data_IF_502910290579
#
_entry.id   IF_502910290579
#
_cell.length_a   1.000
_cell.length_b   1.000
_cell.length_c   1.000
_cell.angle_alpha   90.00
_cell.angle_beta   90.00
_cell.angle_gamma   90.00
#
_symmetry.space_group_name_H-M   'P 1'
#
loop_
_entity.id
_entity.type
_entity.pdbx_description
1 polymer ?
#
# COMPACT_ATOMS: atom_id res chain seq x y z
N UNK A 1 -15.73 -16.84 -5.41
CA UNK A 1 -14.61 -15.78 -5.83
C UNK A 1 -15.32 -15.25 -7.14
N UNK A 2 -15.98 -13.78 -6.83
CA UNK A 2 -16.00 -13.28 -8.44
C UNK A 2 -15.20 -12.88 -9.14
N UNK A 3 -15.11 -13.43 -10.39
CA UNK A 3 -14.21 -13.14 -11.28
C UNK A 3 -13.86 -11.71 -11.82
N UNK A 4 -14.73 -10.76 -12.19
CA UNK A 4 -14.66 -9.48 -12.66
C UNK A 4 -14.31 -8.62 -11.59
N UNK A 5 -14.48 -8.38 -10.47
CA UNK A 5 -13.52 -8.12 -8.85
C UNK A 5 -12.31 -8.25 -9.07
N UNK A 6 -12.40 -9.44 -9.07
CA UNK A 6 -10.97 -10.09 -8.67
C UNK A 6 -10.08 -9.59 -9.74
N UNK A 7 -10.50 -9.67 -11.47
CA UNK A 7 -9.52 -9.04 -12.78
C UNK A 7 -9.09 -7.92 -12.14
N UNK A 8 -10.05 -6.88 -11.84
CA UNK A 8 -9.85 -5.69 -11.36
C UNK A 8 -8.88 -5.30 -10.62
N UNK A 9 -9.19 -5.98 -9.28
CA UNK A 9 -8.37 -5.85 -7.97
C UNK A 9 -7.07 -5.95 -8.11
N UNK A 10 -6.86 -7.46 -9.14
CA UNK A 10 -5.43 -7.66 -9.63
C UNK A 10 -5.00 -7.06 -10.95
N UNK A 11 -5.51 -5.79 -10.96
CA UNK A 11 -5.14 -5.06 -12.42
C UNK A 11 -4.48 -3.37 -11.63
N UNK A 12 -5.82 -3.34 -10.59
CA UNK A 12 -5.20 -2.10 -9.73
C UNK A 12 -3.98 -2.30 -8.82
N UNK A 13 -4.20 -3.67 -8.30
CA UNK A 13 -2.69 -4.29 -7.71
C UNK A 13 -1.37 -3.92 -8.12
N UNK A 14 -1.38 -4.36 -9.26
CA UNK A 14 -0.22 -4.29 -10.27
C UNK A 14 0.01 -2.76 -10.63
N UNK A 15 -0.56 -1.78 -10.84
CA UNK A 15 -0.65 -0.38 -10.95
C UNK A 15 0.18 0.02 -9.76
N UNK A 16 -0.19 -0.29 -8.39
CA UNK A 16 0.31 0.14 -7.17
C UNK A 16 1.58 -0.41 -7.21
N UNK A 17 1.93 -1.94 -7.13
CA UNK A 17 3.16 -3.01 -6.50
C UNK A 17 4.21 -3.27 -8.06
N UNK A 18 3.84 -3.24 -8.90
CA UNK A 18 4.58 -3.25 -10.09
C UNK A 18 3.68 -4.65 -10.55
N UNK A 19 3.68 -5.25 -12.24
CA UNK A 19 2.95 -6.43 -12.35
C UNK A 19 3.76 -7.65 -11.69
N UNK A 20 5.44 -7.75 -11.93
CA UNK A 20 5.82 -8.69 -11.39
C UNK A 20 5.86 -9.51 -9.80
N UNK A 21 5.93 -7.96 -9.21
CA UNK A 21 5.53 -8.60 -7.71
C UNK A 21 3.91 -8.87 -7.27
N UNK A 22 2.79 -8.21 -8.10
CA UNK A 22 1.47 -8.67 -7.98
C UNK A 22 1.58 -10.32 -8.70
N UNK A 23 1.99 -10.49 -9.61
CA UNK A 23 1.77 -11.66 -10.37
C UNK A 23 2.41 -12.88 -9.81
N UNK A 24 3.53 -12.44 -9.30
CA UNK A 24 4.53 -13.58 -8.41
C UNK A 24 3.86 -14.03 -6.87
N UNK A 25 3.22 -12.83 -6.24
CA UNK A 25 2.40 -12.47 -5.38
C UNK A 25 1.43 -13.57 -5.29
N UNK A 26 0.27 -13.67 -6.27
CA UNK A 26 -0.68 -14.40 -6.59
C UNK A 26 0.09 -15.86 -7.51
N UNK A 27 0.61 -16.17 -8.18
CA UNK A 27 0.90 -17.29 -8.23
C UNK A 27 1.50 -18.59 -7.29
N UNK A 28 2.37 -17.60 -6.49
CA UNK A 28 3.09 -18.50 -5.41
C UNK A 28 1.60 -18.83 -4.28
N UNK A 29 0.64 -18.47 -4.47
CA UNK A 29 -1.05 -18.48 -3.60
C UNK A 29 -1.13 -19.89 -3.56
N UNK A 30 -1.28 -20.92 -2.67
CA UNK A 30 -1.26 -22.57 -2.43
C UNK A 30 -2.85 -22.61 -1.55
N UNK A 31 -2.69 -23.89 -0.95
CA UNK A 31 -4.17 -24.16 -0.80
C UNK A 31 -4.15 -23.64 0.92
N UNK A 32 -3.47 -23.11 1.23
CA UNK A 32 -3.31 -22.06 2.35
C UNK A 32 -3.93 -20.89 2.67
N UNK A 33 -3.29 -19.93 1.32
CA UNK A 33 -3.37 -18.75 1.87
C UNK A 33 -4.23 -18.38 0.53
N UNK A 34 -4.50 -19.14 -0.41
CA UNK A 34 -5.35 -19.19 -2.04
C UNK A 34 -6.89 -18.12 -1.17
N UNK A 35 -7.37 -18.66 -0.20
CA UNK A 35 -8.70 -18.03 -0.03
C UNK A 35 -8.10 -16.56 0.59
N UNK A 36 -7.08 -15.73 1.12
CA UNK A 36 -6.70 -14.76 1.55
C UNK A 36 -6.02 -14.17 0.35
N UNK A 37 -5.70 -14.58 -0.69
CA UNK A 37 -4.92 -14.21 -1.73
C UNK A 37 -6.09 -13.46 -2.64
N UNK A 38 -7.50 -14.21 -2.76
CA UNK A 38 -8.15 -13.95 -3.76
C UNK A 38 -9.23 -12.73 -3.09
N UNK A 39 -9.89 -12.99 -1.50
CA UNK A 39 -9.98 -11.64 -1.09
C UNK A 39 -9.34 -10.53 -0.75
N UNK A 40 -8.25 -10.13 -1.10
CA UNK A 40 -7.21 -9.18 -1.15
C UNK A 40 -7.57 -8.77 -2.76
N UNK A 41 -7.05 -9.39 -3.63
CA UNK A 41 -7.43 -8.73 -5.13
C UNK A 41 -8.99 -8.48 -5.32
N UNK A 42 -9.95 -9.39 -4.36
CA UNK A 42 -11.27 -9.43 -5.18
C UNK A 42 -11.87 -7.94 -4.27
N UNK A 43 -11.90 -7.78 -3.10
CA UNK A 43 -12.62 -6.49 -2.11
C UNK A 43 -10.94 -5.70 -1.34
N UNK A 44 -10.11 -6.08 -0.94
CA UNK A 44 -9.13 -5.01 -0.99
C UNK A 44 -8.73 -4.09 -2.18
N UNK A 45 -8.49 -4.43 -3.44
CA UNK A 45 -8.20 -3.83 -4.18
C UNK A 45 -9.28 -3.53 -5.52
N UNK A 46 -10.27 -4.32 -5.60
CA UNK A 46 -11.21 -4.56 -6.66
C UNK A 46 -12.24 -3.57 -5.69
N UNK A 47 -12.90 -4.13 -4.87
CA UNK A 47 -14.43 -3.40 -4.45
C UNK A 47 -13.47 -1.73 -3.83
N UNK A 48 -12.40 -2.25 -3.30
CA UNK A 48 -12.37 -0.81 -1.96
C UNK A 48 -11.63 0.24 -2.98
N UNK A 49 -10.29 -0.23 -3.10
CA UNK A 49 -9.54 0.55 -4.09
C UNK A 49 -9.96 0.88 -5.64
N UNK A 50 -10.64 0.35 -6.22
CA UNK A 50 -11.54 0.60 -7.15
C UNK A 50 -12.75 1.72 -6.98
N UNK A 51 -13.37 2.04 -5.61
CA UNK A 51 -14.26 2.49 -5.99
C UNK A 51 -13.87 4.24 -6.23
N UNK A 52 -14.79 4.95 -7.03
CA UNK A 52 -14.45 6.57 -7.36
C UNK A 52 -14.66 7.50 -6.26
N UNK A 53 -14.64 7.16 -5.05
CA UNK A 53 -14.76 8.12 -3.75
C UNK A 53 -14.34 9.02 -3.26
N UNK A 54 -12.42 8.18 -3.53
CA UNK A 54 -11.22 8.81 -2.97
C UNK A 54 -10.32 8.43 -4.28
N UNK A 55 -9.34 9.16 -4.89
CA UNK A 55 -8.57 8.64 -6.16
C UNK A 55 -7.29 7.76 -4.97
N UNK A 56 -6.77 7.31 -6.16
CA UNK A 56 -5.79 6.28 -5.52
C UNK A 56 -4.59 6.89 -4.80
N UNK A 57 -3.92 8.69 -5.28
CA UNK A 57 -2.80 9.51 -4.17
C UNK A 57 -3.94 9.46 -2.80
N UNK A 58 -4.75 9.61 -2.86
CA UNK A 58 -5.62 9.72 -1.46
C UNK A 58 -5.75 8.55 -0.57
N UNK A 59 -5.87 7.63 -1.18
CA UNK A 59 -6.20 6.18 -0.88
C UNK A 59 -4.58 5.92 -0.42
N UNK A 60 -3.37 6.08 -0.94
CA UNK A 60 -2.37 5.92 -0.35
C UNK A 60 -1.92 6.82 1.07
N UNK A 61 -2.22 7.64 0.94
CA UNK A 61 -1.80 8.49 2.00
C UNK A 61 -2.74 8.14 2.96
N UNK A 62 -4.24 7.90 3.11
CA UNK A 62 -4.86 7.19 4.22
C UNK A 62 -4.57 6.23 4.56
N UNK A 63 -3.62 4.72 3.72
CA UNK A 63 -3.33 3.34 4.14
C UNK A 63 -2.04 3.50 4.96
N UNK A 64 -1.30 4.39 4.55
CA UNK A 64 0.09 4.90 5.06
C UNK A 64 -0.36 5.28 6.39
N UNK A 65 -1.39 6.10 6.50
CA UNK A 65 -1.88 6.99 8.15
C UNK A 65 -2.23 5.41 8.78
N UNK A 66 -2.81 4.64 8.62
CA UNK A 66 -3.14 3.90 9.06
C UNK A 66 -2.39 2.73 9.58
N UNK A 67 -1.15 2.47 8.55
CA UNK A 67 0.03 1.30 8.60
C UNK A 67 1.22 1.87 9.69
N UNK A 68 0.65 3.13 9.95
CA UNK A 68 2.27 3.65 10.76
C UNK A 68 1.37 3.55 12.36
N UNK A 69 0.04 3.87 12.24
CA UNK A 69 -0.21 3.91 13.54
C UNK A 69 -0.13 2.64 14.04
N UNK A 70 -0.41 1.56 12.84
CA UNK A 70 -0.54 -0.10 13.34
C UNK A 70 0.69 -1.16 13.73
N UNK A 71 1.83 0.15 13.09
CA UNK A 71 3.23 -0.22 13.41
C UNK A 71 3.31 -1.46 12.43
N UNK A 72 2.96 -1.35 11.20
CA UNK A 72 3.11 -2.41 10.22
C UNK A 72 4.62 -1.86 9.68
N UNK A 73 5.65 -2.38 9.73
CA UNK A 73 6.89 -1.89 9.01
C UNK A 73 6.86 -2.75 7.12
N UNK A 74 6.70 -3.73 7.30
CA UNK A 74 6.81 -4.49 5.71
C UNK A 74 5.68 -3.47 5.07
N UNK A 75 4.24 -3.35 5.49
CA UNK A 75 3.53 -2.88 4.66
C UNK A 75 4.03 -1.23 4.45
N UNK A 76 4.10 -0.83 5.25
CA UNK A 76 4.89 0.29 5.19
C UNK A 76 5.63 0.63 3.88
N UNK A 77 6.48 -0.55 4.13
CA UNK A 77 7.39 -0.27 3.00
C UNK A 77 6.98 -0.58 1.35
N UNK A 78 5.98 -1.63 1.51
CA UNK A 78 5.66 -1.79 0.12
C UNK A 78 4.50 -0.45 -0.54
N UNK A 79 3.71 0.26 0.56
CA UNK A 79 2.76 1.21 0.34
C UNK A 79 3.81 2.49 0.34
N UNK A 80 4.93 2.88 0.90
CA UNK A 80 5.72 3.87 0.57
C UNK A 80 5.74 4.06 -0.90
N UNK A 81 6.80 2.51 -1.88
CA UNK A 81 6.69 2.51 -3.31
C UNK A 81 5.26 2.63 -3.80
N UNK A 82 4.18 2.27 -3.71
CA UNK A 82 2.75 2.86 -4.09
C UNK A 82 2.35 3.73 -4.13
N UNK A 83 2.34 4.42 -2.89
CA UNK A 83 2.52 5.91 -2.84
C UNK A 83 3.22 6.77 -3.84
N UNK A 84 4.03 6.88 -4.41
CA UNK A 84 5.29 7.36 -4.82
C UNK A 84 4.19 6.85 -6.32
N UNK A 85 4.19 5.79 -6.55
CA UNK A 85 3.40 5.26 -7.91
C UNK A 85 2.18 6.23 -8.10
N UNK A 86 1.27 6.27 -7.18
CA UNK A 86 0.18 6.84 -7.19
C UNK A 86 0.10 8.32 -7.21
N UNK A 87 1.44 8.99 -7.18
CA UNK A 87 1.82 10.70 -7.16
C UNK A 87 1.97 11.24 -5.91
N UNK A 88 1.66 10.15 -4.59
CA UNK A 88 2.48 11.16 -3.73
C UNK A 88 3.99 11.44 -3.38
N UNK A 89 3.90 12.69 -3.31
CA UNK A 89 5.43 13.46 -3.15
C UNK A 89 5.98 13.12 -2.09
N UNK A 90 7.75 13.11 -1.80
CA UNK A 90 8.54 13.11 -0.49
C UNK A 90 8.10 14.24 0.28
N UNK A 91 7.76 15.04 -0.03
CA UNK A 91 6.70 16.27 0.88
C UNK A 91 5.93 16.00 1.36
N UNK A 92 4.77 15.57 0.93
CA UNK A 92 3.17 14.93 0.80
C UNK A 92 3.54 13.69 2.36
N UNK A 93 4.46 12.90 2.16
CA UNK A 93 4.83 11.39 2.54
C UNK A 93 5.06 12.21 4.12
N UNK A 94 5.90 13.35 4.31
CA UNK A 94 6.95 13.86 4.85
C UNK A 94 5.42 14.62 6.05
N UNK A 95 4.34 15.34 5.86
CA UNK A 95 3.39 15.94 6.51
C UNK A 95 2.61 14.89 6.67
N UNK A 96 2.36 13.70 5.74
CA UNK A 96 1.44 12.64 6.95
C UNK A 96 2.33 11.64 7.88
N UNK A 97 3.27 11.67 8.04
CA UNK A 97 4.07 11.21 8.74
C UNK A 97 4.19 11.93 9.92
N UNK A 98 4.64 13.31 10.02
CA UNK A 98 4.47 14.55 10.75
C UNK A 98 2.97 14.07 11.80
N UNK A 99 2.31 14.47 11.14
CA UNK A 99 0.53 14.41 11.48
C UNK A 99 0.58 12.85 12.40
N UNK A 100 1.01 11.92 11.59
CA UNK A 100 0.43 10.49 12.48
C UNK A 100 1.23 10.52 13.64
N UNK A 101 2.86 11.04 14.17
CA UNK A 101 3.88 11.07 15.17
C UNK A 101 2.80 12.07 15.90
N UNK A 102 1.66 12.84 15.69
CA UNK A 102 1.20 13.74 17.22
C UNK A 102 0.00 12.82 17.10
N UNK A 103 -0.59 12.16 16.24
CA UNK A 103 -2.12 11.33 16.74
C UNK A 103 -1.86 10.02 16.61
N UNK A 104 -0.40 9.14 16.46
CA UNK A 104 0.07 7.91 17.05
C UNK A 104 1.03 7.45 17.54
N UNK A 105 1.63 9.04 17.92
CA UNK A 105 3.28 8.32 18.59
C UNK A 105 4.12 8.77 17.86
N UNK A 106 5.37 9.78 18.56
CA UNK A 106 6.63 9.78 17.74
C UNK A 106 7.50 8.29 17.69
N UNK A 107 7.10 7.27 18.54
CA UNK A 107 7.61 6.11 17.78
C UNK A 107 7.79 5.67 16.52
N UNK A 108 5.71 5.49 16.76
CA UNK A 108 5.23 4.84 14.93
C UNK A 108 6.03 5.57 13.85
N UNK A 109 6.35 6.87 14.35
CA UNK A 109 6.27 7.92 13.31
C UNK A 109 7.89 7.69 12.62
N UNK A 110 8.92 7.82 13.65
CA UNK A 110 10.21 7.12 13.95
C UNK A 110 10.83 6.16 12.66
N UNK A 111 10.12 4.80 13.12
CA UNK A 111 10.20 4.07 11.77
C UNK A 111 9.47 4.03 10.57
N UNK A 112 8.50 4.87 10.62
CA UNK A 112 7.88 5.17 9.05
C UNK A 112 8.93 6.25 8.59
N UNK A 113 9.61 6.96 9.33
CA UNK A 113 10.50 7.99 8.59
C UNK A 113 11.87 6.83 8.11
N UNK A 114 11.78 6.06 9.03
CA UNK A 114 13.54 5.31 8.42
C UNK A 114 12.64 4.73 7.60
N UNK A 115 12.10 4.01 7.10
CA UNK A 115 11.50 3.49 6.19
C UNK A 115 11.30 3.76 4.49
N UNK A 116 10.86 5.21 5.02
CA UNK A 116 10.85 5.83 3.81
C UNK A 116 11.83 6.27 3.15
N UNK A 117 12.89 6.19 4.17
CA UNK A 117 14.11 6.96 3.25
C UNK A 117 14.90 5.96 2.89
N UNK A 118 14.50 5.06 3.42
CA UNK A 118 15.70 3.23 3.05
C UNK A 118 14.95 3.13 1.38
N UNK A 119 13.55 3.59 1.25
CA UNK A 119 12.96 3.19 0.17
C UNK A 119 13.45 4.23 -1.13
N UNK A 120 13.45 5.44 -0.51
CA UNK A 120 14.00 6.59 -1.45
C UNK A 120 15.33 6.39 -1.57
N UNK A 121 16.59 5.81 -1.29
CA UNK A 121 17.54 5.44 -1.62
C UNK A 121 17.45 4.20 -2.36
N UNK A 122 16.49 3.01 -2.33
CA UNK A 122 16.47 1.63 -3.11
C UNK A 122 16.13 2.94 -4.40
N UNK A 123 14.68 4.02 -4.53
CA UNK A 123 14.45 3.71 -5.86
C UNK A 123 15.60 4.90 -6.61
N UNK A 124 16.47 5.26 -5.95
CA UNK A 124 17.29 6.58 -6.14
C UNK A 124 16.80 7.76 -6.10
N UNK A 125 15.95 8.31 -5.47
CA UNK A 125 15.34 9.77 -5.50
C UNK A 125 15.36 9.92 -4.30
#
# INVERSE_FOLDING_TARGET
MEKQMFDKGLSIRRDIFGAELADKTWAAADDFNRPFEELVNQYCFGEIWGRPGLDRKTRSIVTLSMLTGLNRPNQIRAHVKGAIANGVSKEELKELFLQAAIYCGVPAAVDSFRIAREVFQEMGI
#
